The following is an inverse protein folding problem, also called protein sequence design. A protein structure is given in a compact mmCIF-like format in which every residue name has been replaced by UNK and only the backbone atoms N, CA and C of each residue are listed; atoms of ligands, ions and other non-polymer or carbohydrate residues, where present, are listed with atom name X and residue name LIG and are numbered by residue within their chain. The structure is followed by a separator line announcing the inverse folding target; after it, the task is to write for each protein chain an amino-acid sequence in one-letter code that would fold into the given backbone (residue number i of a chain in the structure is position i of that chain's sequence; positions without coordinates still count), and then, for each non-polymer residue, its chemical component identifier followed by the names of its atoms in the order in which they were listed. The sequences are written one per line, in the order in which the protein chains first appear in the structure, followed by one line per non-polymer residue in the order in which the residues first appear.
data_IF_794107423293
#
_entry.id   IF_794107423293
#
_cell.length_a   1.000
_cell.length_b   1.000
_cell.length_c   1.000
_cell.angle_alpha   90.00
_cell.angle_beta   90.00
_cell.angle_gamma   90.00
#
_symmetry.space_group_name_H-M   'P 1'
#
loop_
_entity.id
_entity.type
_entity.pdbx_description
1 polymer ?
#
# COMPACT_ATOMS: atom_id res chain seq x y z
N UNK A 1 36.18 0.99 24.90
CA UNK A 1 35.12 0.24 24.54
C UNK A 1 34.04 0.77 25.01
N UNK A 2 33.76 0.95 26.07
CA UNK A 2 32.48 2.05 26.37
C UNK A 2 32.11 3.30 25.41
N UNK A 3 33.34 3.41 24.95
CA UNK A 3 32.78 5.17 24.39
C UNK A 3 32.75 4.57 22.79
N UNK A 4 33.09 3.41 22.20
CA UNK A 4 32.73 2.82 20.78
C UNK A 4 31.20 2.63 21.11
N UNK A 5 30.73 1.66 22.17
CA UNK A 5 29.36 1.50 22.61
C UNK A 5 29.00 2.38 22.21
N UNK A 6 29.09 3.51 23.22
CA UNK A 6 28.41 4.51 23.03
C UNK A 6 27.88 5.83 21.90
N UNK A 7 29.24 5.90 21.02
CA UNK A 7 29.05 6.09 19.62
C UNK A 7 28.53 5.09 19.11
N UNK A 8 27.69 3.65 18.89
CA UNK A 8 27.00 3.46 18.46
C UNK A 8 26.02 2.92 18.36
N UNK A 9 25.16 2.92 20.03
CA UNK A 9 23.90 3.44 20.06
C UNK A 9 23.59 4.69 19.84
N UNK A 10 23.87 5.59 20.00
CA UNK A 10 23.93 7.04 19.46
C UNK A 10 23.56 7.21 17.61
N UNK A 11 24.45 6.33 16.94
CA UNK A 11 24.16 6.32 15.70
C UNK A 11 22.82 5.56 15.54
N UNK A 12 23.08 4.55 16.02
CA UNK A 12 21.55 3.62 15.91
C UNK A 12 20.26 3.97 15.86
N UNK A 13 20.11 5.22 17.03
CA UNK A 13 19.19 6.09 17.56
C UNK A 13 19.14 7.25 16.61
N UNK A 14 20.20 7.64 16.37
CA UNK A 14 19.71 8.60 15.07
C UNK A 14 19.08 8.34 13.61
N UNK A 15 19.80 7.05 13.43
CA UNK A 15 19.38 6.06 12.30
C UNK A 15 17.67 5.95 12.16
N UNK A 16 17.94 5.32 13.96
CA UNK A 16 15.87 5.11 13.37
C UNK A 16 14.88 6.32 13.82
N UNK A 17 15.63 7.74 14.27
CA UNK A 17 14.62 8.59 14.07
C UNK A 17 14.84 9.12 12.91
N UNK A 18 15.07 9.42 12.08
CA UNK A 18 15.26 9.96 10.76
C UNK A 18 14.52 8.84 9.94
N UNK A 19 14.32 7.69 10.13
CA UNK A 19 14.01 6.68 9.68
C UNK A 19 12.28 6.73 9.68
N UNK A 20 11.70 7.44 11.36
CA UNK A 20 10.59 7.41 11.64
C UNK A 20 10.25 8.87 11.59
N UNK A 21 11.10 10.11 10.98
CA UNK A 21 10.32 11.12 10.05
C UNK A 21 10.32 11.21 9.20
N UNK A 22 11.17 9.74 8.06
CA UNK A 22 10.90 10.20 6.73
C UNK A 22 9.40 9.56 6.25
N UNK A 23 8.68 7.93 7.19
CA UNK A 23 7.91 7.01 7.30
C UNK A 23 6.38 8.40 7.74
N UNK A 24 6.95 9.40 8.19
CA UNK A 24 5.94 10.01 9.04
C UNK A 24 5.89 11.03 8.03
N UNK A 25 6.86 11.59 7.23
CA UNK A 25 6.40 12.48 5.78
C UNK A 25 5.63 12.06 4.75
N UNK A 26 6.14 10.13 4.64
CA UNK A 26 5.34 9.36 3.89
C UNK A 26 3.68 9.29 4.29
N UNK A 27 3.20 9.74 5.70
CA UNK A 27 2.10 8.95 6.07
C UNK A 27 1.05 10.47 6.02
N UNK A 28 2.10 11.87 5.77
CA UNK A 28 1.38 12.28 5.94
C UNK A 28 0.87 13.05 4.01
N UNK A 29 1.70 12.48 3.14
CA UNK A 29 1.49 12.59 1.50
C UNK A 29 0.61 11.77 1.16
N UNK A 30 0.47 10.04 1.70
CA UNK A 30 -0.38 9.68 2.23
C UNK A 30 -2.13 10.02 1.91
N UNK A 31 -2.33 10.48 3.13
CA UNK A 31 -3.38 11.45 3.45
C UNK A 31 -3.71 12.28 2.42
N UNK A 32 -2.77 13.04 1.99
CA UNK A 32 -3.55 14.47 0.92
C UNK A 32 -3.72 13.15 -0.13
N UNK A 33 -2.89 12.26 -0.39
CA UNK A 33 -3.32 11.54 -2.00
C UNK A 33 -4.74 10.94 -1.55
N UNK A 34 -5.11 10.15 -0.58
CA UNK A 34 -6.10 9.56 -0.42
C UNK A 34 -7.28 10.83 -0.45
N UNK A 35 -7.37 11.64 0.00
CA UNK A 35 -8.12 13.11 0.63
C UNK A 35 -8.61 12.87 -1.12
N UNK A 36 -7.17 13.80 -1.98
CA UNK A 36 -7.79 13.58 -3.51
C UNK A 36 -8.09 12.79 -3.95
N UNK A 37 -7.79 11.23 -3.83
CA UNK A 37 -8.79 10.40 -4.73
C UNK A 37 -10.04 10.13 -4.24
N UNK A 38 -10.50 10.53 -3.04
CA UNK A 38 -11.61 10.70 -2.75
C UNK A 38 -12.54 11.65 -3.24
N UNK A 39 -11.74 12.63 -3.51
CA UNK A 39 -12.70 13.92 -4.14
C UNK A 39 -13.07 13.55 -5.82
N UNK A 40 -11.93 12.75 -6.42
CA UNK A 40 -12.33 12.63 -8.40
C UNK A 40 -12.92 10.69 -7.74
N UNK A 41 -13.35 10.05 -6.55
CA UNK A 41 -14.51 9.19 -6.73
C UNK A 41 -15.70 10.04 -6.59
N UNK A 42 -15.56 10.74 -5.73
CA UNK A 42 -17.17 11.87 -5.82
C UNK A 42 -17.49 12.43 -6.86
N UNK A 43 -16.86 13.33 -7.95
CA UNK A 43 -16.43 13.73 -9.29
C UNK A 43 -17.34 12.29 -9.91
N UNK A 44 -16.68 11.25 -10.30
CA UNK A 44 -17.01 10.29 -10.85
C UNK A 44 -18.85 9.94 -10.92
N UNK A 45 -19.22 10.15 -9.72
CA UNK A 45 -20.52 10.02 -8.80
C UNK A 45 -21.34 10.85 -9.64
N UNK A 46 -21.10 12.45 -9.70
CA UNK A 46 -21.28 13.30 -10.23
C UNK A 46 -21.50 13.17 -11.84
N UNK A 47 -20.85 12.54 -12.15
CA UNK A 47 -20.62 12.60 -13.61
C UNK A 47 -21.66 11.30 -14.19
N UNK A 48 -21.96 10.93 -13.31
CA UNK A 48 -23.26 9.47 -13.81
C UNK A 48 -24.57 10.23 -13.39
N UNK A 49 -24.80 11.05 -12.27
CA UNK A 49 -25.79 11.77 -12.18
C UNK A 49 -26.00 12.51 -13.45
N UNK A 50 -25.52 13.09 -14.38
CA UNK A 50 -25.26 13.94 -15.53
C UNK A 50 -25.54 13.19 -16.21
N UNK A 51 -25.17 11.63 -16.68
CA UNK A 51 -25.23 10.92 -17.60
C UNK A 51 -26.35 10.62 -17.39
N UNK A 52 -27.18 10.11 -16.41
CA UNK A 52 -28.38 9.59 -15.87
C UNK A 52 -30.20 10.50 -15.92
N UNK A 53 -29.67 11.73 -16.20
CA UNK A 53 -30.46 13.02 -16.26
C UNK A 53 -30.26 13.12 -17.88
N UNK A 54 -29.61 13.02 -18.80
CA UNK A 54 -29.28 13.67 -20.12
C UNK A 54 -29.36 11.97 -21.27
N UNK A 55 -29.50 11.11 -20.61
CA UNK A 55 -29.33 9.47 -21.15
C UNK A 55 -28.08 9.66 -22.24
N UNK A 56 -27.00 10.54 -22.32
CA UNK A 56 -25.95 10.89 -23.05
C UNK A 56 -25.30 11.65 -22.44
N UNK A 57 -23.37 11.68 -23.09
CA UNK A 57 -22.42 12.52 -22.52
C UNK A 57 -22.40 13.44 -23.85
N UNK A 58 -22.49 14.77 -23.06
CA UNK A 58 -22.74 16.11 -24.20
C UNK A 58 -21.15 16.20 -24.24
N UNK A 59 -21.05 16.69 -25.45
CA UNK A 59 -19.81 17.48 -25.48
C UNK A 59 -19.01 18.10 -24.68
N UNK A 60 -19.34 19.11 -23.56
CA UNK A 60 -18.65 19.95 -22.86
C UNK A 60 -18.47 18.80 -21.47
N UNK A 61 -19.52 17.45 -21.39
CA UNK A 61 -19.21 16.49 -20.09
C UNK A 61 -18.01 15.75 -20.53
N UNK A 62 -18.09 15.88 -22.08
CA UNK A 62 -16.55 15.01 -21.86
C UNK A 62 -15.14 15.48 -21.70
N UNK A 63 -15.73 17.02 -22.50
CA UNK A 63 -14.49 17.76 -22.03
C UNK A 63 -13.72 17.80 -20.48
N UNK A 64 -14.92 17.61 -19.56
CA UNK A 64 -15.07 17.63 -18.45
C UNK A 64 -14.03 16.47 -17.92
N UNK A 65 -14.30 15.23 -18.79
CA UNK A 65 -14.04 13.56 -18.25
C UNK A 65 -12.26 13.92 -18.88
N UNK A 66 -12.43 14.77 -20.01
CA UNK A 66 -10.70 14.91 -20.74
C UNK A 66 -9.41 15.52 -19.03
N UNK A 67 -10.73 16.50 -18.55
CA UNK A 67 -9.48 16.83 -17.15
C UNK A 67 -10.15 16.33 -16.42
N UNK A 68 -10.42 15.55 -15.71
CA UNK A 68 -11.07 14.13 -14.66
C UNK A 68 -9.64 13.14 -15.06
N UNK A 69 -9.44 12.59 -16.31
CA UNK A 69 -8.76 11.48 -16.55
C UNK A 69 -7.27 12.00 -16.48
N UNK A 70 -6.75 13.22 -16.55
CA UNK A 70 -5.62 14.07 -16.66
C UNK A 70 -5.33 13.88 -15.26
N UNK A 71 -6.40 14.40 -14.00
CA UNK A 71 -6.00 15.00 -13.01
C UNK A 71 -6.05 13.40 -11.84
N UNK A 72 -6.35 12.22 -12.44
CA UNK A 72 -6.21 11.37 -12.08
C UNK A 72 -5.28 10.50 -13.16
N UNK A 73 -4.98 10.33 -13.30
CA UNK A 73 -3.44 10.52 -13.82
C UNK A 73 -1.81 10.83 -13.32
N UNK A 74 -2.19 12.44 -12.89
CA UNK A 74 -1.52 13.05 -12.52
C UNK A 74 -1.54 12.38 -10.94
N UNK A 75 -2.31 12.54 -10.11
CA UNK A 75 -2.50 11.24 -8.89
C UNK A 75 -1.94 10.44 -8.87
N UNK A 76 -2.15 9.35 -9.90
CA UNK A 76 -1.42 8.06 -10.14
C UNK A 76 0.31 8.18 -10.19
N UNK A 77 0.50 9.41 -10.83
CA UNK A 77 2.51 9.74 -11.10
C UNK A 77 2.70 9.85 -9.53
N UNK A 78 1.86 10.74 -8.83
CA UNK A 78 2.61 11.26 -7.59
C UNK A 78 2.26 10.49 -6.48
N UNK A 79 1.44 9.41 -6.99
CA UNK A 79 1.49 7.93 -5.82
C UNK A 79 2.71 7.70 -6.06
N UNK A 80 2.84 6.99 -7.20
CA UNK A 80 3.82 5.73 -7.76
C UNK A 80 5.68 6.77 -7.45
N UNK A 81 5.43 7.73 -7.56
CA UNK A 81 6.58 8.44 -7.03
C UNK A 81 6.79 8.80 -5.43
N UNK A 82 6.04 8.31 -4.89
CA UNK A 82 6.06 7.87 -3.17
C UNK A 82 6.71 6.31 -3.08
N UNK A 83 6.51 5.86 -3.70
CA UNK A 83 7.75 4.30 -3.87
C UNK A 83 8.66 4.20 -3.84
N UNK A 84 9.16 5.60 -5.07
CA UNK A 84 10.25 5.83 -5.34
C UNK A 84 11.51 6.80 -4.47
N UNK A 85 11.23 7.18 -3.42
CA UNK A 85 11.96 8.65 -2.56
C UNK A 85 12.31 7.84 -1.43
N UNK A 86 11.16 7.26 -0.39
CA UNK A 86 11.81 6.94 1.02
C UNK A 86 11.24 5.47 1.59
N UNK A 87 11.11 4.53 0.39
CA UNK A 87 10.79 3.31 1.25
C UNK A 87 12.11 2.30 0.83
N UNK A 88 12.79 2.61 0.96
CA UNK A 88 13.98 1.74 0.79
C UNK A 88 14.73 0.56 1.58
N UNK A 89 14.30 -0.36 1.49
CA UNK A 89 14.36 -1.90 2.18
C UNK A 89 13.01 -2.06 3.07
N UNK A 90 11.75 -1.24 2.37
CA UNK A 90 10.56 -2.13 2.08
C UNK A 90 9.67 -2.46 1.20
N UNK A 91 10.55 -3.14 0.49
CA UNK A 91 10.27 -3.64 -0.41
C UNK A 91 8.38 -3.84 -1.40
N UNK A 92 7.45 -4.36 -0.08
CA UNK A 92 6.32 -4.66 -0.18
C UNK A 92 5.45 -3.69 -0.01
N UNK A 93 6.05 -2.52 0.82
CA UNK A 93 5.37 -1.61 0.90
C UNK A 93 5.25 -0.64 -0.88
N UNK A 94 6.93 -0.55 -0.92
CA UNK A 94 6.77 -0.02 -2.49
C UNK A 94 5.71 -0.72 -3.79
N UNK A 95 5.83 -1.84 -3.92
CA UNK A 95 4.78 -2.27 -4.69
C UNK A 95 3.71 -2.37 -4.52
N UNK A 96 3.38 -2.34 -3.27
CA UNK A 96 1.71 -1.94 -2.65
C UNK A 96 1.72 -0.55 -3.37
N UNK A 97 2.17 0.32 -2.80
CA UNK A 97 1.47 1.63 -3.29
C UNK A 97 2.02 1.94 -4.84
N UNK A 98 2.63 1.47 -5.76
CA UNK A 98 2.71 1.27 -6.77
C UNK A 98 1.39 0.45 -7.52
N UNK A 99 0.95 -0.61 -6.85
CA UNK A 99 -0.98 -0.61 -6.86
C UNK A 99 -1.61 0.21 -6.97
N UNK A 100 -1.46 1.04 -6.20
CA UNK A 100 -2.64 2.04 -5.84
C UNK A 100 -2.53 2.86 -6.93
N UNK A 101 -1.23 3.50 -6.92
CA UNK A 101 -1.06 4.37 -8.47
C UNK A 101 -1.40 3.48 -9.90
N UNK A 102 -1.42 2.27 -10.37
CA UNK A 102 -1.47 1.71 -11.70
C UNK A 102 -3.28 1.71 -11.60
N UNK A 103 -3.80 1.36 -10.51
CA UNK A 103 -5.11 1.56 -10.00
C UNK A 103 -5.69 2.65 -10.68
N UNK A 104 -5.34 4.21 -10.08
CA UNK A 104 -5.71 5.37 -10.54
C UNK A 104 -5.81 5.26 -12.09
N UNK A 105 -4.34 5.07 -12.80
CA UNK A 105 -3.93 5.03 -14.26
C UNK A 105 -4.93 3.96 -15.12
N UNK A 106 -5.45 3.36 -14.30
CA UNK A 106 -6.39 2.47 -14.71
C UNK A 106 -7.97 3.03 -14.98
N UNK A 107 -8.04 3.88 -13.93
CA UNK A 107 -9.53 4.77 -13.83
C UNK A 107 -9.54 5.69 -14.95
N UNK A 108 -8.10 6.70 -14.58
CA UNK A 108 -8.15 7.65 -15.81
C UNK A 108 -8.44 6.99 -17.39
N UNK A 109 -7.41 5.86 -17.34
CA UNK A 109 -7.64 5.20 -19.38
C UNK A 109 -9.41 5.32 -19.23
N UNK A 110 -10.22 4.29 -18.49
CA UNK A 110 -11.39 3.76 -18.36
C UNK A 110 -12.28 4.84 -18.41
N UNK A 111 -11.73 6.44 -18.13
CA UNK A 111 -12.93 7.85 -18.21
C UNK A 111 -12.55 8.40 -19.32
N UNK A 112 -10.96 8.12 -20.32
CA UNK A 112 -11.07 8.79 -21.50
C UNK A 112 -12.42 8.50 -22.55
N UNK A 113 -12.48 9.86 -23.25
CA UNK A 113 -13.77 9.51 -24.20
C UNK A 113 -13.18 10.79 -25.10
N UNK A 114 -13.87 10.25 -26.43
CA UNK A 114 -13.42 11.00 -27.43
C UNK A 114 -14.92 12.02 -27.85
N UNK A 115 -15.03 12.66 -27.74
CA UNK A 115 -15.88 13.73 -28.45
C UNK A 115 -16.90 13.91 -29.30
N UNK A 116 -15.75 13.00 -30.51
CA UNK A 116 -16.72 13.43 -31.71
C UNK A 116 -16.77 11.66 -32.00
N UNK A 117 -16.81 10.50 -30.96
CA UNK A 117 -17.37 9.47 -31.56
C UNK A 117 -17.67 8.58 -30.29
N UNK A 118 -17.77 9.11 -28.65
CA UNK A 118 -18.26 7.98 -27.88
C UNK A 118 -19.02 8.93 -27.07
N UNK A 119 -20.17 9.72 -27.35
CA UNK A 119 -21.30 10.79 -26.65
C UNK A 119 -21.86 9.47 -26.59
N UNK A 120 -22.67 8.03 -26.23
CA UNK A 120 -23.15 7.31 -25.77
C UNK A 120 -21.94 6.21 -25.21
N UNK A 121 -21.39 6.34 -23.92
CA UNK A 121 -20.88 5.08 -23.30
C UNK A 121 -20.96 5.08 -21.86
N UNK A 122 -20.92 3.88 -21.41
CA UNK A 122 -21.26 3.39 -20.02
C UNK A 122 -21.47 4.43 -19.01
N UNK A 123 -22.03 4.51 -17.51
CA UNK A 123 -21.37 5.50 -16.75
C UNK A 123 -20.35 5.02 -16.39
N UNK A 124 -19.42 6.03 -15.44
CA UNK A 124 -18.35 6.16 -14.86
C UNK A 124 -18.34 4.82 -13.59
N UNK A 125 -19.71 4.42 -13.05
CA UNK A 125 -19.83 3.46 -11.78
C UNK A 125 -19.62 2.04 -12.94
N UNK A 126 -19.65 1.74 -13.80
CA UNK A 126 -19.26 0.53 -14.20
C UNK A 126 -17.70 0.17 -14.24
N UNK A 127 -16.97 0.81 -14.49
CA UNK A 127 -15.39 0.98 -14.63
C UNK A 127 -14.42 1.76 -14.28
N UNK A 128 -14.67 2.98 -13.91
CA UNK A 128 -14.07 4.01 -13.46
C UNK A 128 -13.81 3.56 -11.94
N UNK A 129 -15.44 4.13 -11.56
CA UNK A 129 -15.42 3.70 -9.84
C UNK A 129 -14.51 2.50 -9.31
N UNK A 130 -14.94 1.29 -9.61
CA UNK A 130 -14.17 0.19 -9.35
C UNK A 130 -12.85 0.43 -8.78
N UNK A 131 -11.79 0.67 -10.07
CA UNK A 131 -11.06 1.30 -10.38
C UNK A 131 -10.25 1.59 -9.39
N UNK A 132 -11.03 3.18 -8.85
CA UNK A 132 -10.61 3.98 -8.02
C UNK A 132 -10.80 3.65 -6.57
N UNK A 133 -11.95 2.86 -6.34
CA UNK A 133 -12.57 2.47 -4.78
C UNK A 133 -11.05 1.39 -4.70
N UNK A 134 -10.92 0.69 -5.68
CA UNK A 134 -9.46 -0.27 -5.30
C UNK A 134 -8.30 0.59 -5.28
N UNK A 135 -7.62 1.53 -5.78
CA UNK A 135 -6.87 2.38 -5.53
C UNK A 135 -7.38 3.07 -4.25
N UNK A 136 -8.36 3.11 -3.62
CA UNK A 136 -8.32 4.15 -2.30
C UNK A 136 -8.03 3.04 -1.03
N UNK A 137 -8.50 1.61 -1.51
CA UNK A 137 -8.81 0.23 -0.30
C UNK A 137 -6.62 0.05 -0.12
N UNK A 138 -6.16 0.14 -1.28
CA UNK A 138 -4.98 0.17 -1.26
C UNK A 138 -4.14 0.79 -0.57
N UNK A 139 -4.36 2.27 -1.01
CA UNK A 139 -4.05 3.52 -0.10
C UNK A 139 -4.31 3.16 1.42
N UNK A 140 -5.53 2.89 1.64
CA UNK A 140 -5.66 3.01 3.44
C UNK A 140 -4.83 1.16 3.90
N UNK A 141 -4.97 0.55 3.34
CA UNK A 141 -4.19 -0.95 3.86
C UNK A 141 -2.50 -0.48 3.94
N UNK A 142 -1.99 0.62 3.00
CA UNK A 142 -0.86 1.11 3.49
C UNK A 142 -0.35 1.91 4.22
N UNK A 143 -1.32 2.83 4.11
CA UNK A 143 -1.37 3.71 5.42
C UNK A 143 -1.34 3.07 6.63
N UNK A 144 -2.38 2.25 7.42
CA UNK A 144 -2.23 1.50 7.96
C UNK A 144 -0.99 1.10 8.54
N UNK A 145 -0.30 -0.08 7.53
CA UNK A 145 0.83 -1.18 7.77
C UNK A 145 1.88 0.10 7.60
N UNK A 146 1.64 1.13 7.57
CA UNK A 146 2.81 2.70 7.88
C UNK A 146 2.75 3.08 8.70
N UNK A 147 1.51 2.94 9.59
CA UNK A 147 1.34 3.96 11.26
C UNK A 147 1.85 2.57 12.02
N UNK A 148 1.31 1.47 11.80
CA UNK A 148 2.54 0.22 12.57
C UNK A 148 3.55 0.08 12.25
N UNK A 149 4.15 0.76 11.47
CA UNK A 149 5.84 0.63 11.22
C UNK A 149 6.15 1.70 12.39
N UNK A 150 5.87 2.79 12.34
CA UNK A 150 6.66 4.32 12.67
C UNK A 150 6.03 3.91 14.32
N UNK A 151 4.99 3.04 14.55
CA UNK A 151 4.72 3.22 16.04
C UNK A 151 5.83 1.71 16.34
N UNK A 152 6.32 0.72 15.74
CA UNK A 152 7.47 0.01 16.41
C UNK A 152 8.50 0.98 16.58
N UNK A 153 8.96 1.32 15.32
CA UNK A 153 10.32 2.60 15.47
C UNK A 153 9.92 3.42 16.68
N UNK A 154 8.90 4.01 17.35
CA UNK A 154 8.95 4.67 18.48
C UNK A 154 8.78 3.64 19.40
N UNK A 155 8.28 2.40 19.52
CA UNK A 155 8.51 1.90 20.93
C UNK A 155 10.11 1.36 21.01
N UNK A 156 10.93 1.51 19.81
CA UNK A 156 11.98 1.08 20.31
C UNK A 156 13.03 1.14 20.74
N UNK A 157 12.93 3.18 20.60
CA UNK A 157 13.31 3.72 21.40
C UNK A 157 13.47 4.23 22.63
N UNK A 158 12.69 3.34 22.87
CA UNK A 158 12.02 3.99 24.75
C UNK A 158 12.78 2.70 25.55
N UNK A 159 13.01 1.31 24.92
CA UNK A 159 14.11 0.93 26.18
C UNK A 159 15.32 1.15 26.17
N UNK A 160 15.75 1.92 25.94
CA UNK A 160 16.94 2.79 26.61
C UNK A 160 16.70 4.11 27.81
N UNK A 161 15.50 4.79 27.82
CA UNK A 161 15.54 5.13 29.27
C UNK A 161 16.44 4.66 30.19
N UNK A 162 17.40 4.88 31.20
CA UNK A 162 17.57 4.34 32.28
C UNK A 162 16.31 4.64 33.53
N UNK A 163 15.73 3.78 33.77
CA UNK A 163 14.98 3.11 34.88
C UNK A 163 15.39 3.09 35.68
N UNK A 164 15.69 4.56 36.61
CA UNK A 164 15.90 4.67 38.27
C UNK A 164 15.79 2.79 38.70
N UNK A 165 16.82 2.77 39.55
CA UNK A 165 17.05 1.85 40.32
C UNK A 165 16.15 1.03 40.77
N UNK A 166 15.74 0.26 40.14
CA UNK A 166 15.43 -1.01 42.12
C UNK A 166 16.14 -2.13 41.71
N UNK A 167 16.91 -2.00 42.90
CA UNK A 167 17.77 -3.13 43.20
C UNK A 167 16.87 -4.57 43.22
N UNK A 168 17.28 -5.24 42.71
CA UNK A 168 16.63 -7.47 42.67
C UNK A 168 18.28 -7.87 41.77
N UNK A 169 18.36 -8.97 42.25
CA UNK A 169 19.77 -9.70 42.45
C UNK A 169 19.46 -10.47 40.65
N UNK A 170 20.78 -10.86 40.78
CA UNK A 170 21.04 -11.39 39.07
C UNK A 170 20.89 -13.07 39.02
N UNK A 171 19.88 -13.36 38.22
CA UNK A 171 20.67 -14.70 37.42
C UNK A 171 19.88 -14.56 35.55
N UNK A 172 20.87 -15.30 34.95
CA UNK A 172 20.49 -15.28 33.39
C UNK A 172 21.21 -14.60 32.37
N UNK A 173 22.45 -14.36 32.48
CA UNK A 173 22.82 -14.15 31.45
C UNK A 173 22.65 -14.51 29.86
N UNK A 174 21.57 -14.19 29.90
CA UNK A 174 21.21 -14.03 27.98
C UNK A 174 22.75 -13.03 27.06
N UNK A 175 23.37 -14.38 26.55
CA UNK A 175 24.65 -14.05 25.87
C UNK A 175 24.12 -12.83 24.47
N UNK A 176 24.31 -11.69 24.70
CA UNK A 176 24.14 -10.95 23.33
C UNK A 176 25.35 -10.44 22.57
N UNK A 177 25.82 -11.26 21.56
CA UNK A 177 26.85 -11.61 21.19
C UNK A 177 26.88 -10.32 19.94
N UNK A 178 27.56 -9.39 20.60
CA UNK A 178 27.81 -8.43 19.39
C UNK A 178 28.50 -8.94 18.49
N UNK A 179 27.88 -9.35 16.99
CA UNK A 179 28.73 -9.67 15.92
C UNK A 179 28.95 -8.39 14.80
N UNK A 180 30.29 -7.53 15.16
CA UNK A 180 30.29 -6.41 14.23
C UNK A 180 30.92 -6.98 13.25
N UNK A 181 29.96 -6.40 11.76
CA UNK A 181 30.08 -6.81 10.53
C UNK A 181 28.90 -7.35 9.21
N UNK A 182 28.24 -6.83 9.48
CA UNK A 182 26.78 -6.44 9.02
C UNK A 182 26.19 -5.61 8.53
N UNK A 183 26.39 -4.21 8.31
CA UNK A 183 25.62 -3.22 8.04
C UNK A 183 24.56 -3.03 6.99
N UNK A 184 24.46 -3.75 6.70
CA UNK A 184 23.47 -3.83 5.63
C UNK A 184 22.07 -4.49 5.43
N UNK A 185 22.15 -5.91 6.14
CA UNK A 185 21.36 -6.97 6.04
C UNK A 185 20.25 -6.60 7.25
N UNK A 186 19.39 -5.90 7.12
CA UNK A 186 17.94 -6.11 7.89
C UNK A 186 17.03 -6.88 7.24
N UNK A 187 16.11 -7.92 8.05
CA UNK A 187 15.32 -8.77 7.67
C UNK A 187 14.21 -7.96 7.99
N UNK A 188 12.87 -8.36 7.10
CA UNK A 188 11.68 -7.27 6.49
C UNK A 188 11.32 -6.97 7.61
N UNK A 189 10.40 -5.97 7.80
CA UNK A 189 9.72 -5.44 8.40
C UNK A 189 8.37 -6.32 9.34
N UNK A 190 8.30 -5.91 10.28
CA UNK A 190 7.13 -6.74 10.96
C UNK A 190 5.66 -6.17 10.45
N UNK A 191 5.84 -4.78 9.90
CA UNK A 191 4.82 -4.40 9.18
C UNK A 191 4.42 -4.70 7.80
N UNK A 192 5.39 -5.20 7.33
CA UNK A 192 5.08 -5.50 5.81
C UNK A 192 4.57 -7.10 5.53
N UNK A 193 5.10 -8.12 6.82
CA UNK A 193 4.42 -9.05 7.05
C UNK A 193 3.09 -9.50 7.09
N UNK A 194 2.55 -7.74 7.91
CA UNK A 194 1.39 -8.01 8.55
C UNK A 194 0.67 -7.17 7.59
N UNK A 195 1.30 -6.41 7.11
CA UNK A 195 0.26 -6.25 5.15
C UNK A 195 -0.01 -7.45 4.38
N UNK A 196 0.88 -8.24 4.12
CA UNK A 196 0.95 -8.96 3.20
C UNK A 196 -0.20 -10.36 4.01
N UNK A 197 -0.07 -10.33 4.86
CA UNK A 197 -1.22 -11.49 6.11
C UNK A 197 -2.34 -10.47 5.74
N UNK A 198 -2.48 -9.32 5.91
CA UNK A 198 -3.57 -8.61 6.22
C UNK A 198 -4.67 -8.83 4.74
N UNK A 199 -3.65 -8.17 3.05
CA UNK A 199 -4.02 -8.74 2.02
C UNK A 199 -4.25 -9.93 1.66
N UNK A 200 -3.80 -10.99 2.57
CA UNK A 200 -4.42 -12.42 2.13
C UNK A 200 -6.08 -12.92 3.41
N UNK A 201 -5.58 -12.46 4.35
CA UNK A 201 -6.75 -12.51 4.85
C UNK A 201 -8.14 -11.75 4.19
N UNK A 202 -7.96 -10.75 3.64
CA UNK A 202 -9.19 -9.83 2.74
C UNK A 202 -9.26 -10.91 1.73
N UNK A 203 -8.38 -11.17 0.89
CA UNK A 203 -8.48 -12.49 -0.66
C UNK A 203 -9.30 -13.67 -0.21
N UNK A 204 -9.00 -13.97 0.94
CA UNK A 204 -9.50 -15.40 1.59
C UNK A 204 -11.12 -14.95 1.97
N UNK A 205 -11.48 -14.00 2.64
CA UNK A 205 -12.58 -13.34 3.08
C UNK A 205 -13.75 -13.06 1.71
N UNK A 206 -12.86 -12.38 1.11
CA UNK A 206 -13.84 -12.13 0.00
C UNK A 206 -14.06 -13.41 -0.92
N UNK A 207 -12.93 -13.93 -1.28
CA UNK A 207 -13.29 -14.97 -2.16
C UNK A 207 -14.20 -16.35 -1.59
N UNK A 208 -14.68 -16.55 0.43
CA UNK A 208 -15.70 -17.04 0.72
C UNK A 208 -17.10 -16.59 0.53
N UNK A 209 -16.67 -15.22 0.82
CA UNK A 209 -18.12 -14.50 0.77
C UNK A 209 -18.45 -14.72 -0.75
N UNK A 210 -17.91 -14.51 -1.95
CA UNK A 210 -18.10 -14.95 -2.55
C UNK A 210 -18.78 -16.52 -3.51
N UNK A 211 -17.82 -17.01 -3.15
CA UNK A 211 -18.36 -19.04 -3.57
C UNK A 211 -19.46 -18.90 -2.45
N UNK A 212 -20.10 -18.64 -1.37
CA UNK A 212 -20.87 -18.47 -0.62
C UNK A 212 -21.71 -18.48 -1.10
N UNK A 213 -22.06 -16.77 -1.74
CA UNK A 213 -23.41 -16.41 -2.26
C UNK A 213 -23.55 -17.03 -4.03
N UNK A 214 -22.83 -17.16 -4.50
CA UNK A 214 -22.63 -17.99 -5.85
C UNK A 214 -21.71 -19.26 -6.24
N UNK A 215 -22.26 -20.57 -5.68
CA UNK A 215 -21.52 -21.66 -5.29
C UNK A 215 -21.61 -22.03 -6.72
N UNK A 216 -22.24 -21.46 -7.67
CA UNK A 216 -22.39 -22.28 -9.11
C UNK A 216 -21.75 -20.80 -10.33
N UNK A 217 -20.86 -20.71 -10.36
CA UNK A 217 -20.09 -19.84 -11.33
C UNK A 217 -20.56 -19.37 -12.72
N UNK A 218 -21.78 -20.66 -12.95
CA UNK A 218 -22.03 -20.29 -14.57
C UNK A 218 -24.02 -19.32 -14.30
N UNK A 219 -24.06 -18.97 -12.87
CA UNK A 219 -25.35 -18.12 -12.47
C UNK A 219 -24.89 -16.98 -12.03
N UNK A 220 -23.69 -17.02 -11.83
CA UNK A 220 -23.07 -15.45 -11.09
C UNK A 220 -23.21 -14.48 -12.24
N UNK A 221 -23.68 -13.20 -11.41
CA UNK A 221 -24.01 -11.67 -12.38
C UNK A 221 -23.03 -11.44 -12.66
N UNK A 222 -23.01 -10.41 -13.57
CA UNK A 222 -21.84 -9.73 -14.22
C UNK A 222 -20.60 -8.86 -12.96
N UNK A 223 -21.55 -7.85 -12.08
CA UNK A 223 -20.71 -7.50 -10.86
C UNK A 223 -19.72 -8.72 -10.48
N UNK A 224 -20.78 -9.60 -9.75
CA UNK A 224 -20.21 -10.92 -9.18
C UNK A 224 -18.57 -11.50 -10.35
N UNK A 225 -18.87 -11.98 -11.50
CA UNK A 225 -18.28 -12.35 -12.29
C UNK A 225 -16.83 -10.88 -12.09
N UNK A 226 -17.02 -9.64 -12.36
CA UNK A 226 -15.90 -8.97 -12.25
C UNK A 226 -15.21 -8.92 -10.83
N UNK A 227 -16.32 -9.04 -9.78
CA UNK A 227 -15.34 -9.16 -8.68
C UNK A 227 -14.61 -10.94 -8.66
N UNK A 228 -14.69 -11.65 -9.22
CA UNK A 228 -14.28 -13.08 -9.34
C UNK A 228 -12.63 -12.90 -10.16
N UNK A 229 -12.28 -11.77 -10.75
CA UNK A 229 -11.50 -11.46 -11.88
C UNK A 229 -10.75 -10.73 -11.31
N UNK A 230 -11.11 -9.50 -10.16
CA UNK A 230 -10.16 -8.69 -9.25
C UNK A 230 -9.72 -9.57 -8.42
N UNK A 231 -10.30 -10.89 -7.79
CA UNK A 231 -10.19 -11.59 -6.82
C UNK A 231 -9.09 -12.18 -7.16
N UNK A 232 -8.62 -13.12 -8.52
CA UNK A 232 -7.88 -13.37 -9.46
C UNK A 232 -6.57 -12.42 -9.46
N UNK A 233 -6.65 -11.15 -9.83
CA UNK A 233 -6.02 -10.19 -10.00
C UNK A 233 -4.87 -10.20 -8.79
N UNK A 234 -5.62 -9.99 -7.88
CA UNK A 234 -4.84 -9.96 -5.97
C UNK A 234 -4.18 -11.27 -5.91
N UNK A 235 -4.67 -12.68 -6.48
CA UNK A 235 -4.16 -13.44 -5.86
C UNK A 235 -2.63 -13.58 -6.25
N UNK A 236 -2.58 -13.25 -7.66
CA UNK A 236 -1.04 -13.07 -8.56
C UNK A 236 -0.86 -12.25 -7.90
N UNK A 237 -0.88 -11.16 -7.25
CA UNK A 237 -0.62 -9.65 -7.20
C UNK A 237 -0.04 -10.28 -5.36
N UNK A 238 -0.46 -10.76 -4.67
CA UNK A 238 0.03 -11.48 -3.41
C UNK A 238 1.31 -12.06 -3.59
N UNK A 239 0.96 -12.92 -4.40
CA UNK A 239 2.26 -13.98 -4.44
C UNK A 239 3.31 -12.96 -5.63
N UNK A 240 3.14 -12.44 -6.01
CA UNK A 240 3.92 -11.62 -6.59
C UNK A 240 4.79 -10.42 -5.34
N UNK A 241 4.33 -10.20 -4.72
CA UNK A 241 4.65 -9.83 -3.07
C UNK A 241 5.25 -10.28 -1.93
N UNK A 242 4.86 -11.68 -2.22
CA UNK A 242 5.48 -12.91 -0.94
C UNK A 242 6.99 -13.29 -1.86
N UNK A 243 7.04 -12.99 -3.65
CA UNK A 243 8.25 -13.66 -4.01
C UNK A 243 9.27 -11.86 -3.98
N UNK A 244 8.66 -11.15 -3.84
CA UNK A 244 9.91 -10.00 -3.38
C UNK A 244 10.18 -9.58 -2.40
N UNK A 245 9.39 -10.54 -1.45
CA UNK A 245 9.50 -10.78 -0.04
C UNK A 245 10.43 -11.81 0.58
N UNK A 246 10.46 -12.43 -0.17
CA UNK A 246 11.41 -13.78 0.02
C UNK A 246 12.78 -13.71 -0.60
N UNK A 247 12.92 -13.11 -2.05
CA UNK A 247 13.96 -12.85 -2.28
C UNK A 247 14.85 -11.71 -1.67
N UNK A 248 14.06 -10.24 -0.89
CA UNK A 248 14.34 -9.63 0.22
C UNK A 248 15.60 -10.46 0.72
N UNK A 249 14.53 -11.60 1.51
CA UNK A 249 15.14 -11.80 2.91
C UNK A 249 15.69 -12.79 2.29
N UNK A 250 16.17 -13.52 1.31
CA UNK A 250 17.29 -13.95 0.76
C UNK A 250 18.81 -13.89 0.68
N UNK A 251 18.48 -11.95 0.03
CA UNK A 251 19.78 -11.44 -0.19
C UNK A 251 20.13 -10.44 0.86
N UNK A 252 19.44 -10.52 2.09
CA UNK A 252 19.61 -10.39 3.55
C UNK A 252 19.83 -11.22 4.68
N UNK A 253 19.83 -12.67 4.27
CA UNK A 253 20.26 -13.69 5.33
C UNK A 253 21.26 -13.35 5.86
N UNK A 254 21.66 -13.67 6.90
CA UNK A 254 23.19 -14.49 7.19
C UNK A 254 23.74 -15.23 6.43
N UNK A 255 24.82 -15.81 5.61
CA UNK A 255 25.24 -16.54 5.20
C UNK A 255 25.54 -17.67 6.35
N UNK A 256 24.73 -18.98 6.27
CA UNK A 256 24.97 -20.06 7.29
C UNK A 256 23.44 -20.56 7.86
N UNK A 257 22.50 -20.30 7.40
CA UNK A 257 20.69 -20.97 8.58
C UNK A 257 20.03 -21.91 6.45
N UNK A 258 21.02 -21.72 5.60
CA UNK A 258 20.21 -22.84 4.85
C UNK A 258 21.09 -24.03 4.16
N UNK A 259 21.81 -24.95 4.88
CA UNK A 259 22.21 -25.84 4.48
C UNK A 259 21.65 -27.05 5.46
#
# INVERSE_FOLDING_TARGET
QREIQDVQQLVKETEENLQRERLEKIAESLKLLSDRQESLLKESDRFDLLLNEKGAWTRAQILSLTGFSRSQNGLAEETELVSSRDLDGLPVFMKTIGMAGRSMRDAAKLAERNPRTQTKGPPMSEKVVPAQKEALKRLGQFQNALKEEISQLASAGKENEPEEKQEKKPDEAKQNQSGGGAQDRKPPSIAQLKLLRNLQSDLYDRTEQLSTKFPDSKKMPEDARREMLQLQKDQREIGELLEILLEFNQRNAPQGVLQ
#
